data_IF_661931387519
#
_entry.id   IF_661931387519
#
_cell.length_a   1.000
_cell.length_b   1.000
_cell.length_c   1.000
_cell.angle_alpha   90.00
_cell.angle_beta   90.00
_cell.angle_gamma   90.00
#
_symmetry.space_group_name_H-M   'P 1'
#
loop_
_entity.id
_entity.type
_entity.pdbx_description
1 polymer ?
#
# COMPACT_ATOMS: atom_id res chain seq x y z
N UNK A 1 -24.69 52.59 -65.91
CA UNK A 1 -23.98 53.18 -64.72
C UNK A 1 -24.75 53.35 -63.61
N UNK A 2 -23.46 53.31 -62.73
CA UNK A 2 -23.85 52.63 -61.51
C UNK A 2 -24.67 52.75 -59.96
N UNK A 3 -24.88 52.11 -59.63
CA UNK A 3 -25.32 51.55 -57.77
C UNK A 3 -26.04 52.90 -57.12
N UNK A 4 -27.00 52.33 -56.18
CA UNK A 4 -26.37 52.30 -55.37
C UNK A 4 -26.67 50.82 -54.45
N UNK A 5 -25.78 50.05 -53.42
CA UNK A 5 -25.23 49.90 -52.42
C UNK A 5 -26.65 49.33 -51.64
N UNK A 6 -26.64 48.11 -50.95
CA UNK A 6 -27.24 47.18 -50.21
C UNK A 6 -26.22 46.48 -49.06
N UNK A 7 -25.92 47.14 -47.92
CA UNK A 7 -25.33 47.03 -47.02
C UNK A 7 -25.59 45.15 -46.87
N UNK A 8 -24.73 44.18 -46.20
CA UNK A 8 -25.30 42.86 -45.52
C UNK A 8 -25.44 43.51 -44.30
N UNK A 9 -26.45 42.93 -43.11
CA UNK A 9 -26.55 43.18 -41.60
C UNK A 9 -25.41 42.28 -40.94
N UNK A 10 -24.59 42.34 -40.50
CA UNK A 10 -23.77 41.75 -40.04
C UNK A 10 -24.48 41.49 -38.10
N UNK A 11 -25.13 40.27 -37.67
CA UNK A 11 -25.49 40.12 -36.58
C UNK A 11 -24.65 39.62 -35.93
N UNK A 12 -23.96 40.22 -35.13
CA UNK A 12 -23.02 40.16 -33.77
C UNK A 12 -24.32 39.35 -33.14
N UNK A 13 -23.30 37.94 -32.12
CA UNK A 13 -24.22 37.40 -31.71
C UNK A 13 -23.41 38.07 -30.23
N UNK A 14 -23.73 38.27 -29.18
CA UNK A 14 -22.65 38.60 -28.00
C UNK A 14 -23.09 37.66 -27.39
N UNK A 15 -22.11 36.50 -27.21
CA UNK A 15 -22.06 35.47 -26.08
C UNK A 15 -21.41 36.52 -24.92
N UNK A 16 -22.49 36.38 -24.10
CA UNK A 16 -21.58 37.03 -22.61
C UNK A 16 -21.50 35.57 -21.97
N UNK A 17 -20.59 35.42 -22.07
CA UNK A 17 -19.79 33.90 -21.21
C UNK A 17 -19.96 35.18 -19.63
N UNK A 18 -21.32 34.53 -18.86
CA UNK A 18 -21.27 35.02 -17.59
C UNK A 18 -19.98 34.48 -16.73
N UNK A 19 -18.84 34.65 -16.50
CA UNK A 19 -17.72 34.09 -16.00
C UNK A 19 -18.08 34.27 -14.47
N UNK A 20 -18.71 33.83 -13.40
CA UNK A 20 -19.22 33.69 -12.06
C UNK A 20 -17.72 33.54 -11.55
N UNK A 21 -17.03 34.00 -10.80
CA UNK A 21 -15.74 34.47 -10.49
C UNK A 21 -16.03 33.39 -8.79
N UNK A 22 -15.49 32.68 -9.18
CA UNK A 22 -15.48 31.74 -8.54
C UNK A 22 -14.72 32.12 -6.87
N UNK A 23 -15.32 31.63 -5.92
CA UNK A 23 -15.27 32.33 -4.70
C UNK A 23 -14.94 31.87 -3.89
N UNK A 24 -13.55 31.23 -3.07
CA UNK A 24 -12.96 30.63 -1.94
C UNK A 24 -13.66 31.30 -0.77
N UNK A 25 -14.55 30.47 0.03
CA UNK A 25 -14.70 30.97 1.15
C UNK A 25 -15.51 29.25 2.47
N UNK A 26 -14.23 28.34 2.50
CA UNK A 26 -14.25 27.26 3.26
C UNK A 26 -15.37 27.90 4.54
N UNK A 27 -15.84 26.73 5.11
CA UNK A 27 -16.87 26.75 6.11
C UNK A 27 -15.94 26.82 7.40
N UNK A 28 -16.52 26.96 8.61
CA UNK A 28 -15.18 27.14 9.93
C UNK A 28 -14.83 25.67 9.98
N UNK A 29 -13.70 25.44 10.49
CA UNK A 29 -13.23 23.64 10.74
C UNK A 29 -13.94 23.36 11.71
N UNK A 30 -15.00 22.08 10.99
CA UNK A 30 -15.81 21.23 12.13
C UNK A 30 -14.56 19.78 12.71
N UNK A 31 -13.95 19.96 13.43
CA UNK A 31 -12.40 19.19 13.85
C UNK A 31 -13.61 17.46 14.52
N UNK A 32 -15.25 17.77 14.84
CA UNK A 32 -15.45 16.55 15.67
C UNK A 32 -15.43 15.34 14.84
N UNK A 33 -16.06 15.28 13.70
CA UNK A 33 -16.26 14.09 13.06
C UNK A 33 -15.26 13.09 12.69
N UNK A 34 -13.94 13.94 12.74
CA UNK A 34 -12.82 12.81 12.42
C UNK A 34 -11.84 12.89 13.92
N UNK A 35 -12.00 13.70 14.64
CA UNK A 35 -11.72 13.68 16.35
C UNK A 35 -12.12 12.64 16.54
N UNK A 36 -13.90 12.59 16.94
CA UNK A 36 -14.26 11.28 17.61
C UNK A 36 -13.72 10.25 17.23
N UNK A 37 -12.98 9.49 16.10
CA UNK A 37 -13.06 8.39 15.38
C UNK A 37 -11.13 8.30 15.32
N UNK A 38 -10.87 9.03 15.69
CA UNK A 38 -9.51 9.51 16.03
C UNK A 38 -8.64 8.15 17.14
N UNK A 39 -7.57 7.76 16.38
CA UNK A 39 -6.68 6.23 17.06
C UNK A 39 -5.83 7.46 17.61
N UNK A 40 -5.95 7.36 19.20
CA UNK A 40 -4.62 7.52 19.52
C UNK A 40 -3.48 6.48 20.26
N UNK A 41 -2.55 6.96 20.32
CA UNK A 41 -1.47 6.14 20.74
C UNK A 41 -0.57 7.36 21.73
N UNK A 42 -0.05 6.36 23.16
CA UNK A 42 1.16 7.42 24.14
C UNK A 42 1.73 6.07 24.01
N UNK A 43 3.36 7.21 24.40
CA UNK A 43 4.44 6.11 24.64
C UNK A 43 5.63 7.30 25.18
N UNK A 44 5.80 6.94 26.46
CA UNK A 44 7.09 8.30 26.84
C UNK A 44 6.76 9.79 27.33
N UNK A 45 5.41 9.42 27.66
CA UNK A 45 4.58 10.67 28.06
C UNK A 45 4.17 11.59 27.07
N UNK A 46 4.34 11.12 25.35
CA UNK A 46 3.95 11.60 24.17
C UNK A 46 2.78 10.85 23.74
N UNK A 47 1.62 11.38 23.85
CA UNK A 47 0.28 11.23 23.26
C UNK A 47 -0.38 11.75 21.89
N UNK A 48 -0.28 11.24 21.23
CA UNK A 48 -0.71 10.84 19.27
C UNK A 48 -1.87 10.49 19.15
N UNK A 49 -2.92 11.67 18.43
CA UNK A 49 -3.82 11.31 17.83
C UNK A 49 -3.74 11.81 16.30
N UNK A 50 -4.27 10.25 15.37
CA UNK A 50 -4.61 10.88 14.16
C UNK A 50 -6.06 10.33 13.06
N UNK A 51 -6.11 11.44 12.70
CA UNK A 51 -7.18 11.00 11.82
C UNK A 51 -7.22 11.16 10.29
N UNK A 52 -7.58 10.00 9.39
CA UNK A 52 -7.02 10.06 8.02
C UNK A 52 -8.24 10.88 7.56
N UNK A 53 -8.55 12.12 6.54
CA UNK A 53 -9.63 12.46 6.29
C UNK A 53 -9.98 11.41 4.55
N UNK A 54 -10.92 11.24 4.78
CA UNK A 54 -11.76 10.30 3.54
C UNK A 54 -12.30 11.91 2.49
N UNK A 55 -12.89 11.56 1.00
CA UNK A 55 -12.90 12.27 -0.35
C UNK A 55 -13.28 13.20 0.41
N UNK A 56 -14.97 12.98 0.96
CA UNK A 56 -15.88 13.95 0.82
C UNK A 56 -16.14 14.79 2.11
N UNK A 57 -15.29 14.37 3.37
CA UNK A 57 -14.94 15.39 4.57
C UNK A 57 -13.58 16.03 4.22
N UNK A 58 -12.94 15.53 3.21
CA UNK A 58 -11.98 16.18 2.86
C UNK A 58 -12.34 17.35 1.65
N UNK A 59 -13.50 17.56 1.10
CA UNK A 59 -14.26 18.38 0.43
C UNK A 59 -14.89 19.50 1.24
N UNK A 60 -15.50 18.48 2.57
CA UNK A 60 -16.36 19.45 3.56
C UNK A 60 -15.41 20.36 4.33
N UNK A 61 -14.04 20.35 4.79
CA UNK A 61 -13.05 20.79 5.42
C UNK A 61 -12.41 22.15 4.55
N UNK A 62 -11.66 21.69 3.76
CA UNK A 62 -11.32 22.35 2.50
C UNK A 62 -11.58 23.29 1.56
N UNK A 63 -13.37 22.92 1.63
CA UNK A 63 -14.07 23.56 -0.12
C UNK A 63 -13.31 23.28 -1.25
N UNK A 64 -12.65 22.10 -1.36
CA UNK A 64 -11.56 21.76 -2.59
C UNK A 64 -11.49 20.27 -2.93
N UNK A 65 -11.64 19.60 -3.56
CA UNK A 65 -11.69 18.19 -4.28
C UNK A 65 -10.09 17.67 -4.61
N UNK A 66 -9.63 17.97 -3.11
CA UNK A 66 -8.14 17.77 -3.15
C UNK A 66 -7.60 15.98 -3.31
N UNK A 67 -8.60 15.18 -3.62
CA UNK A 67 -8.48 13.56 -4.04
C UNK A 67 -8.43 13.44 -5.39
N UNK A 68 -8.69 14.80 -6.21
CA UNK A 68 -8.38 14.87 -7.70
C UNK A 68 -7.55 14.84 -8.10
N UNK A 69 -6.32 15.70 -7.03
CA UNK A 69 -5.09 15.90 -7.63
C UNK A 69 -4.40 15.00 -6.72
N UNK A 70 -4.51 14.06 -6.35
CA UNK A 70 -3.45 12.53 -5.16
C UNK A 70 -3.34 12.98 -3.57
N UNK A 71 -4.34 14.63 -3.27
CA UNK A 71 -3.48 14.77 -1.80
C UNK A 71 -4.81 14.19 -1.13
N UNK A 72 -4.55 13.50 -0.20
CA UNK A 72 -4.78 13.26 1.47
C UNK A 72 -4.66 13.82 2.51
N UNK A 73 -5.15 14.53 3.27
CA UNK A 73 -4.79 15.59 4.56
C UNK A 73 -4.86 14.20 5.82
N UNK A 74 -4.07 14.43 6.60
CA UNK A 74 -4.11 13.58 7.70
C UNK A 74 -3.97 14.68 8.84
N UNK A 75 -4.86 14.24 9.58
CA UNK A 75 -5.19 15.03 10.95
C UNK A 75 -4.19 14.56 12.23
N UNK A 76 -3.42 15.25 12.46
CA UNK A 76 -2.83 15.00 13.66
C UNK A 76 -2.82 15.77 14.99
N UNK A 77 -2.95 15.26 16.15
CA UNK A 77 -2.82 15.46 17.23
C UNK A 77 -1.38 15.08 18.41
N UNK A 78 -0.84 15.97 18.38
CA UNK A 78 0.56 15.91 19.38
C UNK A 78 0.48 16.45 21.02
N UNK A 79 0.44 15.69 21.87
CA UNK A 79 0.22 16.20 23.38
C UNK A 79 1.74 15.86 23.75
N UNK A 80 2.93 16.68 23.99
CA UNK A 80 3.65 16.77 24.93
C UNK A 80 3.79 17.23 26.39
N UNK A 81 3.49 16.17 26.94
CA UNK A 81 3.36 15.81 28.53
C UNK A 81 4.49 16.18 29.05
N UNK A 82 5.82 15.97 28.37
CA UNK A 82 7.25 15.93 28.81
C UNK A 82 7.69 17.62 29.39
N UNK A 83 8.86 17.48 29.63
CA UNK A 83 9.64 18.94 30.36
C UNK A 83 10.29 19.34 29.12
N UNK A 84 10.33 18.49 28.18
CA UNK A 84 11.36 18.89 26.82
C UNK A 84 10.83 19.58 25.57
N UNK A 85 11.74 20.38 24.79
CA UNK A 85 10.68 20.36 23.75
C UNK A 85 11.10 18.91 22.78
N UNK A 86 10.26 19.23 21.70
CA UNK A 86 9.81 18.14 20.43
C UNK A 86 10.13 18.99 19.67
N UNK A 87 10.14 18.33 18.48
CA UNK A 87 10.14 18.56 16.96
C UNK A 87 9.50 17.34 16.23
N UNK A 88 8.75 17.46 15.12
CA UNK A 88 7.84 16.68 14.40
C UNK A 88 8.58 16.48 13.23
N UNK A 89 9.05 16.55 12.80
CA UNK A 89 9.64 15.85 11.21
C UNK A 89 8.07 15.36 10.12
N UNK A 90 7.56 15.95 9.29
CA UNK A 90 6.50 15.76 8.72
C UNK A 90 6.64 15.00 7.61
N UNK A 91 8.29 14.31 7.08
CA UNK A 91 8.52 14.01 6.46
C UNK A 91 8.72 12.44 6.73
N UNK A 92 8.74 12.14 8.01
CA UNK A 92 7.97 10.71 8.67
C UNK A 92 6.88 10.28 8.15
N UNK A 93 5.38 10.99 8.09
CA UNK A 93 4.35 10.73 7.74
C UNK A 93 4.39 10.33 6.11
N UNK A 94 4.74 11.32 5.62
CA UNK A 94 4.77 10.88 4.19
C UNK A 94 6.31 11.85 3.35
N UNK A 95 7.14 10.93 3.18
CA UNK A 95 8.49 11.73 2.22
C UNK A 95 8.40 12.51 1.64
N UNK A 96 7.30 12.16 0.75
CA UNK A 96 6.98 13.22 -0.42
C UNK A 96 5.51 14.19 -0.18
N UNK A 97 5.28 14.31 1.37
CA UNK A 97 3.94 15.33 1.11
C UNK A 97 4.30 16.34 0.45
N UNK A 98 2.72 17.28 0.70
CA UNK A 98 2.64 18.26 -0.27
C UNK A 98 2.87 19.88 0.63
N UNK A 99 3.10 20.75 0.79
CA UNK A 99 3.43 22.00 1.84
C UNK A 99 2.05 22.55 1.18
N UNK A 100 1.13 22.54 2.69
CA UNK A 100 0.02 23.80 2.84
C UNK A 100 0.05 25.14 1.37
N UNK A 101 0.89 25.63 1.06
CA UNK A 101 1.11 26.80 0.03
C UNK A 101 1.13 25.93 -1.40
N UNK A 102 1.86 24.59 -1.34
CA UNK A 102 1.37 24.09 -2.64
C UNK A 102 0.54 24.11 -3.01
N UNK A 103 -0.26 22.72 -2.04
CA UNK A 103 -1.70 22.60 -2.25
C UNK A 103 -2.25 23.86 -2.58
N UNK A 104 -2.51 25.03 -1.87
CA UNK A 104 -3.29 25.95 -2.37
C UNK A 104 -2.90 26.36 -3.70
N UNK A 105 -1.95 26.76 -3.65
CA UNK A 105 -1.34 27.15 -5.59
C UNK A 105 -2.14 26.19 -6.48
N UNK A 106 -2.01 24.73 -5.97
CA UNK A 106 -2.29 23.90 -7.01
C UNK A 106 -4.08 24.14 -7.57
N UNK A 107 -4.60 24.87 -6.67
CA UNK A 107 -5.86 25.09 -6.79
C UNK A 107 -6.09 26.54 -7.22
N UNK A 108 -4.98 27.70 -7.44
CA UNK A 108 -5.57 28.95 -7.71
C UNK A 108 -6.46 28.82 -9.12
N UNK A 109 -6.33 28.14 -9.97
CA UNK A 109 -6.75 28.14 -11.35
C UNK A 109 -7.99 28.61 -11.28
N UNK A 110 -8.53 29.54 -11.81
CA UNK A 110 -10.38 30.37 -11.85
C UNK A 110 -10.69 31.20 -11.14
N UNK A 111 -9.61 30.94 -9.51
CA UNK A 111 -9.77 31.73 -8.59
C UNK A 111 -9.69 32.99 -9.06
N UNK A 112 -10.10 34.41 -8.07
CA UNK A 112 -9.42 35.83 -8.34
C UNK A 112 -8.58 36.09 -7.14
N UNK A 113 -7.66 36.77 -7.36
CA UNK A 113 -6.48 37.07 -6.46
C UNK A 113 -6.54 37.47 -5.06
N UNK A 114 -8.08 37.91 -4.53
CA UNK A 114 -8.40 37.85 -3.39
C UNK A 114 -8.78 36.26 -2.95
N UNK A 115 -9.62 35.80 -3.33
CA UNK A 115 -9.68 34.28 -3.23
C UNK A 115 -8.51 33.43 -2.96
N UNK A 116 -7.17 33.86 -4.06
CA UNK A 116 -6.26 32.67 -3.78
C UNK A 116 -5.35 33.57 -2.38
N UNK A 117 -5.35 34.25 -2.07
CA UNK A 117 -4.77 35.02 -0.90
C UNK A 117 -5.08 34.33 0.58
N UNK A 118 -6.77 33.98 0.42
CA UNK A 118 -7.86 33.47 1.06
C UNK A 118 -7.35 32.14 1.50
N UNK A 119 -6.78 31.32 0.16
CA UNK A 119 -6.75 30.08 0.47
C UNK A 119 -5.43 29.63 1.07
N UNK A 120 -4.37 30.44 0.53
CA UNK A 120 -3.25 30.43 0.65
C UNK A 120 -3.07 30.87 2.54
N UNK A 121 -4.32 31.40 2.90
CA UNK A 121 -4.29 31.97 4.56
C UNK A 121 -4.95 30.57 4.99
N UNK A 122 -5.91 29.99 4.76
CA UNK A 122 -6.54 28.86 5.22
C UNK A 122 -5.88 27.84 5.40
N UNK A 123 -5.27 27.07 4.39
CA UNK A 123 -3.93 25.89 4.32
C UNK A 123 -2.93 26.43 5.12
N UNK A 124 -2.19 27.48 5.49
CA UNK A 124 -1.01 27.94 6.01
C UNK A 124 -1.79 27.45 7.56
N UNK A 125 -2.78 28.28 7.81
CA UNK A 125 -3.23 28.16 9.54
C UNK A 125 -3.62 26.79 9.48
N UNK A 126 -4.37 25.83 8.91
CA UNK A 126 -4.62 24.86 9.29
C UNK A 126 -3.69 23.64 9.32
N UNK A 127 -2.17 23.74 8.85
CA UNK A 127 -1.13 22.54 8.63
C UNK A 127 -0.36 22.65 9.96
N UNK A 128 -0.09 21.69 10.44
CA UNK A 128 0.45 21.07 11.80
C UNK A 128 2.13 22.28 11.70
N UNK A 129 2.09 22.32 12.71
CA UNK A 129 3.55 22.59 12.87
C UNK A 129 4.34 22.05 13.57
N UNK A 130 5.98 22.25 13.46
CA UNK A 130 6.93 21.18 13.68
C UNK A 130 7.37 21.31 15.52
N UNK A 131 7.53 22.37 15.59
CA UNK A 131 7.84 22.57 17.18
C UNK A 131 6.59 22.39 18.14
N UNK A 132 6.88 21.65 18.87
CA UNK A 132 5.96 21.32 20.36
C UNK A 132 6.55 21.87 21.59
N UNK A 133 5.67 22.67 22.47
CA UNK A 133 6.22 22.75 23.66
C UNK A 133 6.04 22.65 24.81
N UNK A 134 6.94 22.29 25.66
CA UNK A 134 6.52 21.32 26.93
C UNK A 134 4.91 21.49 27.68
N UNK A 135 4.16 20.48 27.82
CA UNK A 135 3.04 20.79 28.47
C UNK A 135 2.05 21.27 27.57
N UNK A 136 2.38 21.61 26.26
CA UNK A 136 1.20 21.98 24.97
C UNK A 136 0.98 21.03 24.00
N UNK A 137 -0.13 21.20 23.49
CA UNK A 137 -0.86 20.39 22.33
C UNK A 137 -0.69 21.15 21.18
N UNK A 138 -0.34 20.29 20.07
CA UNK A 138 -0.47 21.23 18.86
C UNK A 138 -1.00 20.26 17.94
N UNK A 139 -2.18 20.50 16.80
CA UNK A 139 -2.91 19.88 15.99
C UNK A 139 -2.78 20.82 14.69
N UNK A 140 -3.16 19.79 14.10
CA UNK A 140 -3.63 20.17 12.77
C UNK A 140 -3.32 19.11 11.53
N UNK A 141 -3.15 19.30 10.08
CA UNK A 141 -2.89 18.91 8.63
C UNK A 141 -1.71 18.61 8.47
N UNK A 142 -1.12 17.46 7.75
CA UNK A 142 -0.55 16.88 6.85
C UNK A 142 -0.75 16.46 6.03
N UNK A 143 -0.54 17.20 4.31
CA UNK A 143 -1.21 17.20 3.75
C UNK A 143 0.17 15.89 2.76
N UNK A 144 -0.85 14.63 2.70
CA UNK A 144 0.06 13.96 2.06
C UNK A 144 -0.28 13.42 0.64
N UNK A 145 -0.15 12.30 0.29
CA UNK A 145 -0.07 11.40 -0.99
C UNK A 145 -1.48 10.47 -0.82
N UNK A 146 -2.11 10.64 -1.93
CA UNK A 146 -3.49 9.69 -1.69
C UNK A 146 -3.21 8.23 -1.70
N UNK A 147 -3.40 7.92 -0.58
CA UNK A 147 -3.68 6.05 -0.53
C UNK A 147 -4.80 5.71 -0.38
N UNK A 148 -5.52 4.56 -1.14
CA UNK A 148 -6.61 4.29 -1.55
C UNK A 148 -6.46 2.89 -0.03
N UNK A 149 -8.10 2.10 0.68
CA UNK A 149 -7.75 1.02 1.40
C UNK A 149 -7.45 1.80 2.53
N UNK A 150 -5.78 1.63 3.01
CA UNK A 150 -5.49 1.33 4.36
C UNK A 150 -4.28 2.83 3.93
N UNK A 151 -4.52 3.42 5.35
CA UNK A 151 -3.34 4.66 4.57
C UNK A 151 -2.15 4.17 5.98
N UNK A 152 -1.25 3.50 6.13
CA UNK A 152 -0.26 3.28 6.83
C UNK A 152 1.00 4.53 6.83
N UNK A 153 1.09 4.75 7.95
CA UNK A 153 2.32 6.28 8.11
C UNK A 153 2.77 5.85 9.57
N UNK A 154 4.08 6.63 9.86
CA UNK A 154 4.55 6.88 11.04
C UNK A 154 4.44 8.47 11.79
N UNK A 155 4.06 8.43 12.66
CA UNK A 155 4.79 9.73 13.56
C UNK A 155 5.86 9.53 14.26
N UNK A 156 6.38 11.00 13.71
CA UNK A 156 8.00 10.55 14.88
C UNK A 156 8.14 11.67 15.11
N UNK A 157 8.18 12.01 16.53
CA UNK A 157 8.44 12.48 17.73
C UNK A 157 9.93 12.90 18.18
N UNK A 158 10.61 14.03 17.80
CA UNK A 158 12.22 14.04 18.50
C UNK A 158 12.25 14.72 19.82
N UNK A 159 12.68 14.18 21.05
CA UNK A 159 12.87 15.38 21.88
C UNK A 159 14.42 16.00 22.23
N UNK A 160 14.41 16.98 23.13
CA UNK A 160 15.75 17.46 23.66
C UNK A 160 16.33 16.29 24.21
N UNK A 161 15.58 15.34 24.92
CA UNK A 161 15.96 13.83 25.01
C UNK A 161 17.03 13.20 24.92
N UNK A 162 16.79 13.13 23.26
CA UNK A 162 17.84 12.93 22.39
C UNK A 162 16.93 11.38 22.26
N UNK A 163 15.54 11.18 22.81
CA UNK A 163 14.51 10.45 22.01
C UNK A 163 13.54 10.59 21.05
N UNK A 164 13.92 9.07 20.31
CA UNK A 164 13.07 8.94 19.16
C UNK A 164 11.84 8.32 19.51
N UNK A 165 10.52 8.86 19.90
CA UNK A 165 9.33 8.06 19.75
C UNK A 165 8.42 7.99 18.43
N UNK A 166 7.84 6.66 18.53
CA UNK A 166 7.54 6.16 16.72
C UNK A 166 6.30 6.00 16.89
N UNK A 167 5.35 6.43 16.36
CA UNK A 167 3.86 6.13 16.81
C UNK A 167 3.62 5.09 15.27
N UNK A 168 2.70 4.09 15.10
CA UNK A 168 2.65 3.56 13.69
C UNK A 168 1.25 3.43 13.79
N UNK A 169 0.83 4.07 12.76
CA UNK A 169 -0.70 4.16 12.18
C UNK A 169 -1.30 3.27 11.31
N UNK A 170 -1.97 2.30 11.45
CA UNK A 170 -2.87 1.73 9.97
C UNK A 170 -4.17 2.21 10.01
N UNK A 171 -4.66 3.18 9.59
CA UNK A 171 -5.82 3.63 9.45
C UNK A 171 -6.84 3.32 7.59
N UNK A 172 -8.02 2.39 7.65
CA UNK A 172 -8.82 2.34 7.04
C UNK A 172 -9.34 3.29 6.75
N UNK A 173 -9.45 3.71 5.43
CA UNK A 173 -10.22 4.94 4.37
C UNK A 173 -11.09 4.65 3.76
N UNK A 174 -12.30 5.30 3.47
CA UNK A 174 -13.61 4.79 2.85
C UNK A 174 -12.87 4.89 1.33
N UNK A 175 -13.64 4.37 0.38
CA UNK A 175 -13.19 4.72 -1.14
C UNK A 175 -13.00 3.65 -1.80
N UNK A 176 -11.90 2.41 -1.02
CA UNK A 176 -11.73 1.26 -1.80
C UNK A 176 -12.27 0.32 -1.17
N UNK A 177 -13.00 -0.75 -1.72
CA UNK A 177 -13.82 -2.30 -1.28
C UNK A 177 -12.41 -3.09 -1.35
N UNK A 178 -11.64 -3.01 -0.29
CA UNK A 178 -10.16 -4.39 -0.16
C UNK A 178 -10.41 -5.70 -0.09
N UNK A 179 -9.71 -6.60 -1.04
CA UNK A 179 -10.30 -7.57 -1.36
C UNK A 179 -10.00 -8.75 0.20
N UNK A 180 -9.23 -8.20 1.18
CA UNK A 180 -8.92 -9.02 2.26
C UNK A 180 -10.15 -8.82 3.16
N UNK A 181 -10.77 -7.67 2.88
CA UNK A 181 -11.90 -7.46 3.85
C UNK A 181 -12.68 -7.98 3.90
N UNK A 182 -13.60 -8.24 2.81
CA UNK A 182 -14.62 -9.11 2.32
C UNK A 182 -14.07 -10.83 2.90
N UNK A 183 -12.91 -11.24 3.64
CA UNK A 183 -12.75 -12.73 3.87
C UNK A 183 -13.25 -12.65 5.79
N UNK A 184 -14.02 -13.58 5.95
CA UNK A 184 -14.57 -13.94 7.14
C UNK A 184 -13.61 -15.21 8.13
N UNK A 185 -12.41 -14.40 8.41
CA UNK A 185 -11.45 -14.53 8.98
C UNK A 185 -11.07 -15.84 10.37
N UNK A 186 -12.60 -15.10 11.25
CA UNK A 186 -13.14 -15.84 12.28
C UNK A 186 -13.37 -17.53 11.80
N UNK A 187 -14.20 -17.88 10.65
CA UNK A 187 -15.08 -19.10 10.25
C UNK A 187 -13.90 -19.99 9.26
N UNK A 188 -13.16 -19.42 8.75
CA UNK A 188 -12.06 -19.75 7.77
C UNK A 188 -11.47 -21.34 8.10
N UNK A 189 -11.49 -21.77 9.63
CA UNK A 189 -11.17 -22.97 9.90
C UNK A 189 -11.41 -23.52 11.22
N UNK A 190 -12.66 -24.39 11.52
CA UNK A 190 -12.16 -25.32 12.30
C UNK A 190 -11.44 -25.49 13.24
N UNK A 191 -11.63 -25.26 14.71
CA UNK A 191 -10.99 -25.59 15.84
C UNK A 191 -9.96 -27.11 15.27
N UNK A 192 -10.47 -27.86 14.99
CA UNK A 192 -9.82 -29.49 14.43
C UNK A 192 -9.00 -29.15 13.19
N UNK A 193 -9.31 -28.52 12.89
CA UNK A 193 -8.28 -28.23 11.15
C UNK A 193 -7.02 -27.18 11.50
N UNK A 194 -7.27 -26.45 12.41
CA UNK A 194 -5.81 -25.40 13.17
C UNK A 194 -4.68 -26.74 13.37
N UNK A 195 -3.12 -26.50 13.09
CA UNK A 195 -2.37 -27.34 13.63
C UNK A 195 -1.57 -26.66 13.48
N UNK A 196 -0.85 -26.61 15.21
CA UNK A 196 0.28 -25.65 15.80
C UNK A 196 1.55 -26.49 16.04
N UNK A 197 2.78 -25.89 15.12
CA UNK A 197 3.93 -26.17 14.88
C UNK A 197 4.84 -25.69 16.05
N UNK A 198 5.59 -26.09 17.34
CA UNK A 198 6.30 -26.22 18.13
C UNK A 198 7.88 -26.58 17.51
N UNK A 199 8.30 -27.12 17.04
CA UNK A 199 9.37 -27.57 16.12
C UNK A 199 9.67 -26.99 15.15
N UNK A 200 10.80 -26.40 14.99
CA UNK A 200 11.08 -25.72 13.86
C UNK A 200 11.53 -27.04 12.76
N UNK A 201 11.76 -28.45 12.70
CA UNK A 201 11.79 -29.49 11.72
C UNK A 201 10.45 -29.72 11.80
N UNK A 202 9.37 -30.04 12.01
CA UNK A 202 8.27 -30.24 11.63
C UNK A 202 7.46 -29.09 11.16
N UNK A 203 7.36 -27.63 11.24
CA UNK A 203 7.02 -27.24 10.79
C UNK A 203 7.42 -27.37 9.51
N UNK A 204 9.33 -27.36 8.99
CA UNK A 204 9.41 -26.96 7.92
C UNK A 204 9.06 -28.18 6.69
N UNK A 205 8.99 -29.53 7.44
CA UNK A 205 8.32 -30.43 6.42
C UNK A 205 6.85 -30.38 6.31
N UNK A 206 6.13 -29.56 7.37
CA UNK A 206 4.67 -28.87 7.13
C UNK A 206 4.76 -28.27 5.64
N UNK A 207 5.55 -27.13 5.51
CA UNK A 207 5.87 -26.64 4.36
C UNK A 207 6.45 -27.39 2.99
N UNK A 208 7.33 -28.44 3.08
CA UNK A 208 7.99 -29.26 2.42
C UNK A 208 7.20 -29.98 1.56
N UNK A 209 5.72 -30.17 2.26
CA UNK A 209 4.33 -31.11 2.31
C UNK A 209 3.59 -29.93 1.46
N UNK A 210 3.70 -28.53 1.43
CA UNK A 210 2.60 -28.09 0.40
C UNK A 210 2.95 -28.36 -0.83
N UNK A 211 1.67 -28.10 -2.06
CA UNK A 211 2.02 -28.17 -3.07
C UNK A 211 3.07 -27.26 -3.70
N UNK A 212 3.53 -27.91 -5.04
CA UNK A 212 4.09 -27.35 -6.06
C UNK A 212 3.60 -25.67 -5.92
N UNK A 213 2.30 -25.35 -6.24
CA UNK A 213 1.87 -24.72 -7.09
C UNK A 213 0.16 -24.55 -7.07
N UNK A 214 -0.14 -22.80 -7.44
CA UNK A 214 -1.79 -22.87 -7.29
C UNK A 214 -2.53 -23.26 -8.19
N UNK A 215 -3.86 -23.61 -8.48
CA UNK A 215 -4.57 -23.96 -9.35
C UNK A 215 -5.63 -22.92 -9.97
N UNK A 216 -6.56 -23.24 -10.81
CA UNK A 216 -7.46 -22.55 -10.88
C UNK A 216 -9.08 -23.53 -10.36
N UNK A 217 -9.57 -22.48 -10.64
CA UNK A 217 -11.18 -22.50 -9.74
C UNK A 217 -11.53 -24.05 -9.46
N UNK A 218 -10.97 -25.40 -10.65
CA UNK A 218 -11.49 -26.21 -10.83
C UNK A 218 -10.73 -27.33 -9.56
N UNK A 219 -9.51 -26.76 -9.67
CA UNK A 219 -8.29 -27.75 -9.16
C UNK A 219 -7.31 -28.52 -10.08
N UNK A 220 -7.77 -28.50 -11.72
CA UNK A 220 -7.07 -29.38 -12.46
C UNK A 220 -6.42 -28.71 -13.18
N UNK A 221 -5.90 -27.75 -13.25
CA UNK A 221 -4.62 -26.85 -13.83
C UNK A 221 -4.38 -26.46 -12.81
N UNK A 222 -2.57 -26.64 -13.19
CA UNK A 222 -1.68 -26.19 -11.99
C UNK A 222 -1.13 -24.58 -13.03
N UNK A 223 -1.17 -23.86 -11.94
CA UNK A 223 -0.90 -22.16 -11.65
C UNK A 223 0.61 -21.82 -11.69
N UNK A 224 0.42 -20.25 -10.93
CA UNK A 224 1.72 -19.95 -10.12
C UNK A 224 2.54 -20.64 -8.96
N UNK A 225 3.92 -20.69 -8.93
CA UNK A 225 4.30 -21.72 -8.09
C UNK A 225 3.97 -20.79 -6.63
N UNK A 226 4.13 -21.88 -5.53
CA UNK A 226 3.86 -21.49 -3.96
C UNK A 226 5.64 -21.19 -4.03
N UNK A 227 5.94 -19.91 -3.85
CA UNK A 227 7.53 -19.47 -3.34
C UNK A 227 7.73 -18.34 -2.17
N UNK A 228 6.38 -18.51 -1.45
CA UNK A 228 6.55 -17.20 -0.19
C UNK A 228 5.74 -17.88 0.61
N UNK A 229 6.15 -18.13 1.99
CA UNK A 229 5.76 -18.18 3.20
C UNK A 229 5.93 -17.49 4.36
N UNK A 230 5.27 -16.53 5.28
CA UNK A 230 5.15 -15.47 6.05
C UNK A 230 4.30 -15.50 7.18
N UNK A 231 5.32 -15.63 8.07
CA UNK A 231 4.96 -15.91 9.79
C UNK A 231 4.90 -14.52 10.74
N UNK A 232 3.28 -14.48 11.00
CA UNK A 232 3.26 -13.26 11.47
C UNK A 232 1.76 -13.05 11.52
N UNK A 233 0.91 -11.67 12.62
CA UNK A 233 -0.15 -11.76 12.79
C UNK A 233 -0.60 -11.07 11.30
N UNK A 234 -1.70 -11.27 10.97
CA UNK A 234 -2.25 -10.50 9.30
C UNK A 234 -1.98 -8.45 9.06
N UNK A 235 -2.32 -8.48 10.51
CA UNK A 235 -1.70 -6.54 10.85
C UNK A 235 -0.43 -6.49 10.53
N UNK A 236 0.34 -6.89 11.05
CA UNK A 236 2.09 -6.96 10.97
C UNK A 236 2.67 -7.08 9.55
N UNK A 237 1.99 -8.37 8.86
CA UNK A 237 2.16 -7.98 7.64
C UNK A 237 1.89 -7.19 6.70
N UNK A 238 0.79 -6.79 6.80
CA UNK A 238 -0.21 -5.35 6.32
C UNK A 238 1.01 -4.15 6.29
N UNK A 239 1.44 -4.16 7.65
CA UNK A 239 1.92 -3.03 7.93
C UNK A 239 3.45 -2.82 7.17
N UNK A 240 3.87 -4.02 7.13
CA UNK A 240 5.04 -4.65 6.43
C UNK A 240 5.33 -3.98 5.28
N UNK A 241 4.11 -4.91 4.28
CA UNK A 241 3.70 -4.33 3.27
C UNK A 241 3.42 -3.22 2.88
N UNK A 242 2.46 -2.70 3.52
CA UNK A 242 2.67 -0.85 2.88
C UNK A 242 3.44 0.26 3.46
N UNK A 243 4.37 0.19 4.19
CA UNK A 243 5.73 0.58 4.88
C UNK A 243 6.26 0.20 3.68
N UNK A 244 6.23 -0.56 2.91
CA UNK A 244 7.33 -0.81 1.91
C UNK A 244 6.93 -0.12 0.97
N UNK A 245 5.24 0.17 0.70
CA UNK A 245 4.84 1.16 -0.65
C UNK A 245 3.96 -0.51 -1.30
N UNK A 246 3.85 -1.39 -0.79
CA UNK A 246 2.93 -2.50 -1.50
C UNK A 246 1.15 -1.57 -1.13
N UNK A 247 0.45 -1.82 -2.42
CA UNK A 247 -0.83 -1.13 -2.31
C UNK A 247 -1.55 -2.35 -2.01
N UNK A 248 -2.91 -2.68 -1.50
CA UNK A 248 -4.02 -3.31 -1.24
C UNK A 248 -4.75 -3.43 -2.63
N UNK A 249 -5.38 -4.17 -2.83
CA UNK A 249 -5.95 -4.25 -4.07
C UNK A 249 -7.98 -4.15 -4.24
N UNK A 250 -8.29 -3.68 -4.69
CA UNK A 250 -10.06 -3.90 -4.96
C UNK A 250 -10.01 -5.15 -5.21
N UNK A 251 -11.33 -5.48 -4.22
CA UNK A 251 -12.49 -6.68 -4.46
C UNK A 251 -12.56 -6.82 -6.24
N UNK A 252 -12.76 -7.58 -6.55
CA UNK A 252 -12.90 -7.98 -8.11
C UNK A 252 -14.27 -7.66 -8.20
N UNK A 253 -15.61 -7.92 -7.38
CA UNK A 253 -17.08 -7.41 -7.83
C UNK A 253 -17.04 -6.21 -7.63
N UNK A 254 -16.53 -5.43 -7.32
CA UNK A 254 -16.73 -4.20 -6.77
C UNK A 254 -15.89 -2.99 -7.82
N UNK A 255 -15.45 -3.79 -8.04
CA UNK A 255 -13.93 -2.84 -9.54
C UNK A 255 -14.71 -2.18 -10.98
N UNK A 256 -14.76 -0.91 -10.62
CA UNK A 256 -15.70 -0.83 -11.96
C UNK A 256 -13.84 -0.06 -12.85
N UNK A 257 -13.63 -0.56 -13.80
CA UNK A 257 -12.52 0.32 -14.64
C UNK A 257 -12.56 1.52 -14.97
N UNK A 258 -13.72 1.62 -15.97
CA UNK A 258 -14.01 3.10 -16.05
C UNK A 258 -14.00 4.38 -15.48
N UNK A 259 -14.10 4.08 -14.00
CA UNK A 259 -14.80 5.41 -12.95
C UNK A 259 -12.73 5.74 -12.65
N UNK A 260 -11.87 5.23 -13.09
CA UNK A 260 -10.47 5.22 -12.30
C UNK A 260 -10.27 6.06 -13.01
N UNK A 261 -9.14 6.95 -11.81
CA UNK A 261 -7.76 7.98 -12.40
C UNK A 261 -7.11 6.98 -12.43
N UNK A 262 -6.06 7.47 -13.69
CA UNK A 262 -4.81 6.97 -13.78
C UNK A 262 -3.67 6.40 -12.95
N UNK A 263 -3.50 7.04 -11.94
CA UNK A 263 -2.50 6.79 -10.65
C UNK A 263 -3.71 5.29 -9.50
N UNK A 264 -4.97 5.13 -10.19
CA UNK A 264 -5.98 4.17 -9.08
C UNK A 264 -5.57 3.09 -9.66
N UNK A 265 -4.84 2.73 -10.71
CA UNK A 265 -4.39 1.48 -11.62
C UNK A 265 -3.30 0.44 -10.61
N UNK A 266 -3.19 1.20 -9.95
CA UNK A 266 -2.14 0.62 -8.82
C UNK A 266 -2.89 -0.06 -8.00
N UNK A 267 -4.13 -0.23 -7.89
CA UNK A 267 -5.41 -0.63 -7.13
C UNK A 267 -6.23 -1.50 -7.57
N UNK A 268 -5.86 -2.32 -8.96
CA UNK A 268 -7.01 -2.98 -9.85
C UNK A 268 -6.85 -4.42 -8.91
N UNK A 269 -7.98 -5.29 -8.82
CA UNK A 269 -8.12 -6.70 -8.22
C UNK A 269 -6.92 -7.55 -9.47
N UNK A 270 -6.10 -8.26 -8.58
CA UNK A 270 -5.64 -9.31 -9.06
C UNK A 270 -6.26 -11.12 -9.53
N UNK A 271 -5.99 -11.13 -10.71
CA UNK A 271 -6.87 -12.58 -10.83
C UNK A 271 -6.32 -13.54 -9.94
N UNK A 272 -7.56 -14.13 -9.72
CA UNK A 272 -7.73 -15.77 -9.16
C UNK A 272 -6.61 -16.68 -9.44
N UNK A 273 -5.98 -16.48 -8.32
CA UNK A 273 -5.41 -18.49 -7.98
C UNK A 273 -6.24 -19.25 -7.10
N UNK A 274 -6.24 -20.43 -6.83
CA UNK A 274 -6.58 -21.02 -5.64
C UNK A 274 -5.63 -22.02 -5.04
N UNK A 275 -6.08 -21.76 -3.76
CA UNK A 275 -5.16 -23.07 -2.88
C UNK A 275 -5.72 -22.96 -1.71
N UNK A 276 -5.81 -24.41 -1.21
CA UNK A 276 -6.79 -24.89 -0.09
C UNK A 276 -8.23 -24.85 -0.63
N UNK A 277 -9.04 -24.67 -1.45
CA UNK A 277 -10.17 -25.39 -2.20
C UNK A 277 -10.81 -23.92 -2.28
N UNK A 278 -9.98 -22.70 -2.32
CA UNK A 278 -10.58 -21.44 -2.51
C UNK A 278 -9.66 -19.85 -2.79
N UNK A 279 -10.33 -19.26 -3.63
CA UNK A 279 -9.29 -18.14 -3.59
C UNK A 279 -8.28 -17.24 -2.80
N UNK A 280 -7.20 -16.44 -3.30
CA UNK A 280 -6.44 -15.88 -2.47
C UNK A 280 -7.05 -15.18 -1.18
N UNK A 281 -6.47 -15.11 0.16
CA UNK A 281 -7.26 -14.37 0.79
C UNK A 281 -7.07 -12.91 0.74
N UNK A 282 -5.90 -12.45 0.26
CA UNK A 282 -5.36 -11.01 0.04
C UNK A 282 -4.58 -11.15 -0.90
N UNK A 283 -4.56 -9.98 -1.94
CA UNK A 283 -3.54 -9.72 -2.94
C UNK A 283 -3.10 -8.43 -2.47
N UNK A 284 -1.96 -7.77 -3.00
CA UNK A 284 -0.67 -6.62 -2.93
C UNK A 284 -0.08 -6.52 -4.50
N UNK A 285 0.20 -5.61 -4.70
CA UNK A 285 0.77 -4.36 -5.92
C UNK A 285 2.10 -4.32 -5.54
N UNK A 286 2.85 -4.05 -6.22
CA UNK A 286 3.89 -2.63 -6.18
C UNK A 286 4.16 -2.42 -7.50
N UNK A 287 3.59 -1.36 -8.18
CA UNK A 287 3.76 -0.65 -9.16
C UNK A 287 5.41 -0.25 -9.08
N UNK A 288 5.98 -0.37 -10.75
CA UNK A 288 6.81 0.57 -10.67
C UNK A 288 6.76 1.86 -11.39
N UNK A 289 7.52 2.28 -11.66
CA UNK A 289 7.70 3.77 -12.56
C UNK A 289 6.81 3.99 -13.76
N UNK A 290 6.51 2.84 -14.27
CA UNK A 290 4.97 2.36 -15.07
C UNK A 290 4.26 2.10 -14.89
N UNK A 291 3.15 2.10 -15.79
CA UNK A 291 1.90 1.00 -15.75
C UNK A 291 1.95 -0.60 -16.02
N UNK A 292 3.11 -0.75 -16.85
CA UNK A 292 3.53 -1.92 -17.40
C UNK A 292 4.15 -2.63 -17.02
N UNK A 293 4.79 -2.27 -15.72
CA UNK A 293 5.63 -3.48 -14.68
C UNK A 293 5.12 -3.49 -13.21
N UNK A 294 5.21 -4.64 -12.92
CA UNK A 294 5.03 -4.50 -11.07
C UNK A 294 5.09 -6.00 -10.49
N UNK A 295 4.80 -5.89 -9.34
CA UNK A 295 5.16 -7.31 -8.60
C UNK A 295 3.57 -7.27 -8.12
N UNK A 296 3.51 -8.99 -8.37
CA UNK A 296 1.65 -9.24 -7.80
C UNK A 296 2.17 -10.13 -6.50
N UNK A 297 1.75 -9.96 -5.06
CA UNK A 297 1.86 -10.90 -4.03
C UNK A 297 0.21 -11.30 -3.61
N UNK A 298 -0.12 -12.86 -3.71
CA UNK A 298 -1.43 -13.17 -3.60
C UNK A 298 -0.86 -13.96 -1.72
N UNK A 299 -1.84 -14.29 -1.13
CA UNK A 299 -1.79 -14.99 0.33
C UNK A 299 -2.69 -15.18 0.71
N UNK A 300 -2.56 -16.70 1.32
CA UNK A 300 -3.49 -17.48 1.65
C UNK A 300 -3.44 -17.52 3.06
N UNK A 301 -4.52 -17.61 4.20
CA UNK A 301 -4.01 -17.77 5.59
C UNK A 301 -4.24 -19.14 5.28
N UNK A 302 -3.01 -20.06 5.97
CA UNK A 302 -2.79 -21.92 6.49
C UNK A 302 -3.50 -22.05 7.08
N UNK A 303 -3.63 -23.07 7.67
CA UNK A 303 -4.50 -23.62 9.29
C UNK A 303 -3.32 -24.07 9.98
N UNK A 304 -1.96 -23.63 9.21
CA UNK A 304 -0.40 -23.74 10.58
C UNK A 304 -0.46 -22.43 11.06
N UNK A 305 -0.19 -22.34 12.71
CA UNK A 305 0.11 -21.83 13.06
C UNK A 305 1.73 -22.32 14.24
N UNK A 306 2.64 -21.73 13.87
CA UNK A 306 4.21 -21.54 14.31
C UNK A 306 4.65 -21.02 15.66
N UNK A 307 4.78 -21.45 16.65
CA UNK A 307 5.52 -20.27 17.89
C UNK A 307 4.10 -19.22 18.37
N UNK A 308 2.96 -19.92 18.24
CA UNK A 308 1.60 -19.18 18.47
C UNK A 308 1.12 -17.99 16.95
N UNK A 309 1.72 -18.03 15.67
CA UNK A 309 1.76 -17.02 14.94
C UNK A 309 0.87 -17.34 13.82
N UNK A 310 0.24 -17.29 13.02
CA UNK A 310 -0.35 -17.79 12.00
C UNK A 310 0.52 -17.62 11.10
N UNK A 311 0.45 -19.05 10.14
CA UNK A 311 1.35 -18.82 8.78
C UNK A 311 0.58 -18.49 7.34
N UNK A 312 1.26 -17.74 6.73
CA UNK A 312 0.34 -17.04 5.18
C UNK A 312 1.44 -18.03 4.44
N UNK A 313 0.92 -18.82 3.37
CA UNK A 313 1.36 -19.31 2.09
C UNK A 313 1.25 -18.27 1.33
N UNK A 314 1.77 -18.09 -0.02
CA UNK A 314 2.16 -17.31 -1.17
C UNK A 314 2.63 -17.66 -2.25
N UNK A 315 2.05 -16.54 -3.02
CA UNK A 315 3.11 -16.75 -4.32
C UNK A 315 3.27 -15.04 -4.88
N UNK A 316 3.84 -15.32 -4.97
CA UNK A 316 4.97 -13.56 -5.41
C UNK A 316 5.30 -13.93 -7.17
N UNK A 317 4.92 -13.07 -8.23
CA UNK A 317 5.40 -12.83 -9.62
C UNK A 317 5.90 -11.25 -10.15
N UNK A 318 6.25 -11.17 -10.69
CA UNK A 318 6.47 -9.99 -11.48
C UNK A 318 5.81 -10.08 -12.77
N UNK A 319 4.97 -8.92 -13.09
CA UNK A 319 4.06 -9.05 -14.70
C UNK A 319 4.46 -7.72 -15.04
N UNK A 320 5.10 -8.65 -16.34
CA UNK A 320 5.64 -7.06 -17.13
C UNK A 320 4.37 -7.17 -18.33
N UNK A 321 4.86 -6.14 -19.14
CA UNK A 321 4.47 -6.24 -20.11
C UNK A 321 5.57 -4.83 -20.99
N UNK A 322 5.83 -5.05 -22.42
CA UNK A 322 6.60 -4.12 -23.41
C UNK A 322 6.09 -3.30 -24.33
N UNK A 323 4.76 -2.95 -24.32
CA UNK A 323 4.21 -2.41 -25.12
C UNK A 323 2.95 -2.01 -24.09
N UNK A 324 1.79 -0.97 -24.25
CA UNK A 324 0.45 -0.84 -23.73
C UNK A 324 -0.49 -1.34 -24.49
N UNK A 325 0.05 -1.70 -26.01
CA UNK A 325 -0.93 -2.81 -26.62
C UNK A 325 -0.58 -4.76 -26.57
N UNK A 326 0.51 -4.73 -25.77
CA UNK A 326 0.81 -6.30 -25.55
C UNK A 326 -0.11 -6.54 -24.21
N UNK A 327 -0.06 -8.00 -24.53
CA UNK A 327 -0.44 -8.87 -23.02
C UNK A 327 0.57 -8.34 -21.92
N UNK A 328 -0.28 -8.39 -20.61
CA UNK A 328 0.66 -8.77 -19.40
C UNK A 328 0.72 -10.16 -19.30
N UNK A 329 2.60 -10.09 -18.94
CA UNK A 329 3.13 -11.92 -19.16
C UNK A 329 3.83 -12.05 -17.26
N UNK A 330 3.75 -12.99 -17.17
CA UNK A 330 4.67 -13.40 -15.63
C UNK A 330 6.11 -13.26 -16.44
N UNK A 331 7.11 -12.79 -15.40
CA UNK A 331 8.09 -12.31 -15.87
C UNK A 331 9.14 -14.10 -15.83
N UNK A 332 9.36 -14.88 -16.56
CA UNK A 332 10.08 -16.13 -16.47
C UNK A 332 10.90 -16.35 -15.12
N UNK A 333 11.72 -15.60 -14.75
CA UNK A 333 12.37 -15.95 -13.52
C UNK A 333 11.91 -15.38 -12.51
N UNK A 334 10.28 -15.69 -12.00
CA UNK A 334 9.79 -15.70 -10.60
C UNK A 334 10.35 -15.77 -9.37
N UNK A 335 11.60 -16.72 -9.42
CA UNK A 335 12.23 -16.65 -7.93
C UNK A 335 13.18 -15.21 -7.56
N UNK A 336 12.92 -14.16 -8.78
CA UNK A 336 13.40 -13.00 -8.54
C UNK A 336 12.79 -12.20 -7.98
N UNK A 337 11.74 -12.49 -8.21
CA UNK A 337 10.33 -11.65 -7.36
C UNK A 337 10.38 -11.90 -6.21
N UNK A 338 10.40 -13.09 -5.92
CA UNK A 338 10.43 -13.88 -4.16
C UNK A 338 12.16 -12.86 -3.67
N UNK A 339 13.24 -13.18 -4.39
CA UNK A 339 14.52 -12.35 -4.02
C UNK A 339 14.21 -10.99 -3.79
N UNK A 340 13.14 -10.21 -4.59
CA UNK A 340 12.67 -9.05 -4.48
C UNK A 340 11.81 -8.49 -3.54
N UNK A 341 11.12 -9.60 -2.85
CA UNK A 341 10.54 -9.52 -1.64
C UNK A 341 11.09 -9.38 -0.17
N UNK A 342 11.88 -10.45 -0.48
CA UNK A 342 12.80 -10.41 0.69
C UNK A 342 13.33 -9.25 1.06
N UNK A 343 14.24 -8.39 0.30
CA UNK A 343 15.15 -6.94 0.13
C UNK A 343 14.27 -6.22 0.21
N UNK A 344 13.45 -5.84 -0.12
CA UNK A 344 12.08 -4.90 -0.32
C UNK A 344 11.74 -5.20 1.24
N UNK A 345 11.23 -6.33 1.84
CA UNK A 345 10.62 -5.76 3.29
C UNK A 345 12.17 -6.18 4.34
N UNK A 346 13.24 -6.51 4.11
CA UNK A 346 14.45 -6.43 4.89
C UNK A 346 15.00 -4.80 4.67
N UNK A 347 14.61 -3.82 3.64
CA UNK A 347 14.92 -2.63 3.76
C UNK A 347 13.93 -2.02 4.12
N UNK A 348 13.15 -2.58 4.46
CA UNK A 348 11.73 -1.98 5.44
C UNK A 348 11.88 -2.25 6.83
N UNK A 349 12.89 -2.96 7.07
CA UNK A 349 12.99 -2.97 8.90
C UNK A 349 11.94 -3.80 9.05
N UNK A 350 11.68 -4.94 8.20
CA UNK A 350 10.04 -5.51 8.93
C UNK A 350 10.40 -7.28 9.00
N UNK A 351 11.43 -7.70 9.06
CA UNK A 351 11.54 -8.64 8.92
C UNK A 351 12.64 -9.08 10.01
N UNK A 352 12.12 -10.08 10.92
CA UNK A 352 13.12 -10.94 12.52
C UNK A 352 13.96 -12.03 11.64
N UNK A 353 13.45 -12.37 10.75
CA UNK A 353 14.19 -14.01 10.32
C UNK A 353 13.46 -14.15 9.16
N UNK A 354 14.96 -14.97 8.21
CA UNK A 354 14.23 -15.80 6.63
C UNK A 354 14.97 -16.74 7.03
N UNK A 355 14.21 -17.88 5.90
CA UNK A 355 14.95 -19.42 5.73
C UNK A 355 14.74 -19.59 4.04
N UNK A 356 14.89 -21.09 3.69
CA UNK A 356 14.35 -21.24 2.41
C UNK A 356 13.68 -22.73 2.74
N UNK A 357 12.88 -23.56 2.00
CA UNK A 357 12.28 -24.68 2.25
C UNK A 357 12.25 -25.07 0.61
N UNK A 358 12.59 -26.00 0.17
CA UNK A 358 12.35 -26.76 -1.15
C UNK A 358 10.65 -27.39 -1.37
N UNK A 359 9.91 -26.86 -2.14
CA UNK A 359 8.36 -26.98 -2.25
C UNK A 359 7.90 -27.70 -3.41
N UNK A 360 9.14 -27.55 -4.81
CA UNK A 360 9.19 -27.99 -5.64
C UNK A 360 10.15 -28.49 -6.72
N UNK A 361 10.03 -29.30 -7.47
CA UNK A 361 11.40 -29.48 -8.18
C UNK A 361 11.68 -28.31 -9.13
N UNK A 362 12.88 -28.45 -9.66
CA UNK A 362 13.57 -27.36 -10.07
C UNK A 362 12.91 -27.43 -11.64
N UNK A 363 12.59 -26.08 -12.25
CA UNK A 363 12.44 -25.94 -13.88
C UNK A 363 13.29 -25.27 -14.07
N UNK A 364 13.67 -25.84 -15.34
CA UNK A 364 15.19 -24.87 -15.94
C UNK A 364 14.57 -23.92 -17.18
N UNK A 365 15.28 -23.05 -17.70
CA UNK A 365 14.70 -22.42 -19.04
C UNK A 365 14.74 -22.94 -20.24
N UNK A 366 15.25 -24.38 -20.58
CA UNK A 366 15.13 -25.67 -20.84
C UNK A 366 13.89 -26.38 -21.36
N UNK A 367 13.81 -26.24 -20.26
CA UNK A 367 12.18 -27.11 -19.42
C UNK A 367 11.59 -26.37 -18.36
N UNK A 368 10.92 -25.39 -18.89
CA UNK A 368 10.08 -24.28 -18.19
C UNK A 368 8.30 -25.09 -18.07
N UNK A 369 7.94 -24.50 -16.57
CA UNK A 369 6.90 -25.14 -16.61
C UNK A 369 5.94 -23.79 -17.27
N UNK A 370 4.53 -24.28 -17.36
CA UNK A 370 3.68 -23.41 -18.24
C UNK A 370 2.38 -22.31 -16.34
N UNK A 371 2.06 -21.08 -16.49
CA UNK A 371 0.86 -20.77 -15.75
C UNK A 371 -0.62 -21.06 -16.33
N UNK A 372 -1.43 -20.67 -15.65
CA UNK A 372 -2.70 -20.77 -16.55
C UNK A 372 -3.00 -19.74 -17.40
N UNK A 373 -2.12 -19.09 -17.79
CA UNK A 373 -2.12 -17.69 -19.28
C UNK A 373 -1.41 -18.56 -20.15
N UNK A 374 -0.43 -19.98 -20.02
CA UNK A 374 0.61 -20.13 -20.87
C UNK A 374 1.51 -19.41 -20.75
N UNK A 375 1.96 -18.86 -19.65
CA UNK A 375 3.04 -18.16 -19.72
C UNK A 375 4.14 -19.05 -19.30
N UNK A 376 5.49 -19.08 -20.17
CA UNK A 376 7.02 -19.80 -19.02
C UNK A 376 7.08 -19.24 -18.06
N UNK A 377 7.72 -20.21 -17.55
CA UNK A 377 8.50 -19.84 -16.48
C UNK A 377 9.54 -20.83 -15.55
N UNK A 378 10.47 -20.09 -14.75
CA UNK A 378 11.34 -20.98 -14.48
C UNK A 378 11.86 -21.00 -13.15
N UNK A 379 12.33 -21.80 -11.90
CA UNK A 379 12.30 -21.57 -10.58
C UNK A 379 13.37 -22.55 -10.49
N UNK A 380 14.29 -22.61 -9.08
CA UNK A 380 14.92 -23.37 -8.23
C UNK A 380 14.17 -23.93 -7.45
N UNK A 381 12.79 -24.42 -7.30
CA UNK A 381 12.02 -24.61 -6.31
C UNK A 381 11.95 -24.69 -4.99
N UNK A 382 12.69 -23.40 -4.51
CA UNK A 382 12.75 -22.86 -3.22
C UNK A 382 11.36 -22.37 -2.89
N UNK A 383 10.46 -22.20 -1.61
CA UNK A 383 9.96 -21.51 -0.80
C UNK A 383 11.25 -20.30 0.05
N UNK A 384 10.72 -19.07 0.00
CA UNK A 384 10.92 -18.11 0.64
C UNK A 384 10.10 -18.28 2.31
N UNK A 385 10.63 -18.33 3.19
CA UNK A 385 9.70 -18.30 4.84
C UNK A 385 10.52 -17.15 5.01
N UNK A 386 9.49 -16.50 5.99
CA UNK A 386 9.76 -15.09 6.30
C UNK A 386 9.32 -14.54 8.13
N UNK A 387 9.61 -13.91 8.49
CA UNK A 387 9.02 -13.54 10.07
C UNK A 387 8.83 -12.80 10.47
N UNK A 388 7.81 -11.95 10.25
CA UNK A 388 7.66 -10.29 10.19
C UNK A 388 7.69 -9.61 11.17
N UNK A 389 8.13 -8.36 11.47
CA UNK A 389 7.84 -7.69 12.79
C UNK A 389 6.67 -6.17 12.68
N UNK A 390 6.29 -6.37 13.89
CA UNK A 390 4.87 -5.16 13.88
C UNK A 390 6.31 -3.86 14.29
N UNK A 391 7.36 -4.14 14.69
CA UNK A 391 8.29 -3.01 14.88
C UNK A 391 9.44 -2.74 14.02
N UNK A 392 10.60 -1.39 13.68
CA UNK A 392 11.51 -1.89 12.87
C UNK A 392 12.92 -2.35 13.45
N UNK A 393 12.98 -3.98 12.75
CA UNK A 393 14.39 -4.03 13.28
C UNK A 393 15.67 -3.98 12.85
N UNK A 394 16.31 -3.79 12.95
CA UNK A 394 18.21 -3.73 12.82
C UNK A 394 18.34 -4.58 11.62
N UNK A 395 18.83 -4.02 10.81
CA UNK A 395 19.66 -5.30 9.89
C UNK A 395 20.55 -6.23 10.27
N UNK A 396 21.00 -5.22 11.34
CA UNK A 396 22.17 -6.41 12.04
C UNK A 396 21.89 -7.35 13.11
N UNK A 397 20.81 -7.33 13.43
CA UNK A 397 19.59 -8.34 14.08
C UNK A 397 18.91 -9.94 13.57
N UNK A 398 18.53 -9.16 11.84
CA UNK A 398 17.54 -10.26 11.30
C UNK A 398 18.83 -11.52 10.96
N UNK A 399 17.74 -12.67 11.26
CA UNK A 399 18.38 -14.13 11.27
C UNK A 399 18.59 -14.78 9.82
N UNK A 400 19.27 -15.84 9.77
CA UNK A 400 18.46 -16.65 8.72
C UNK A 400 18.51 -17.95 9.56
N UNK A 401 17.67 -18.77 8.85
CA UNK A 401 17.48 -20.24 9.32
C UNK A 401 18.10 -21.00 8.20
N UNK A 402 18.90 -21.60 8.49
CA UNK A 402 20.00 -23.27 7.80
C UNK A 402 19.06 -24.29 7.33
N UNK A 403 18.17 -23.91 7.01
CA UNK A 403 17.27 -25.00 6.39
C UNK A 403 17.90 -25.48 4.91
N UNK A 404 17.93 -24.76 4.09
CA UNK A 404 18.33 -24.87 2.80
C UNK A 404 19.12 -23.47 1.95
N UNK A 405 20.12 -23.32 1.63
CA UNK A 405 20.69 -22.33 1.32
C UNK A 405 20.51 -22.47 -0.55
N UNK A 406 19.90 -21.16 -1.01
CA UNK A 406 20.06 -21.01 -2.23
C UNK A 406 21.56 -21.68 -2.95
N UNK A 407 21.22 -21.83 -4.01
CA UNK A 407 22.92 -22.33 -5.15
C UNK A 407 23.38 -21.01 -5.18
N UNK A 408 24.78 -21.29 -4.88
CA UNK A 408 26.00 -20.01 -5.45
C UNK A 408 25.92 -19.62 -7.17
N UNK A 409 25.55 -20.67 -8.13
CA UNK A 409 25.68 -20.85 -9.82
C UNK A 409 24.06 -21.07 -9.33
N UNK A 410 23.39 -20.36 -8.99
CA UNK A 410 21.81 -20.49 -9.96
C UNK A 410 21.61 -20.20 -11.01
N UNK A 411 22.34 -19.58 -11.53
CA UNK A 411 22.27 -18.81 -12.83
C UNK A 411 22.82 -20.40 -14.26
N UNK A 412 23.73 -20.83 -13.36
CA UNK A 412 24.04 -22.23 -14.31
C UNK A 412 23.15 -23.68 -14.17
N UNK A 413 22.76 -23.89 -12.96
CA UNK A 413 21.46 -24.60 -12.33
C UNK A 413 20.52 -24.58 -13.53
N UNK A 414 20.06 -23.02 -14.00
CA UNK A 414 18.83 -22.63 -14.69
C UNK A 414 18.99 -22.45 -16.01
N UNK A 415 20.25 -22.54 -16.32
CA UNK A 415 20.31 -22.94 -17.77
C UNK A 415 20.46 -24.51 -18.62
N UNK A 416 20.52 -24.89 -17.63
CA UNK A 416 19.99 -26.33 -17.94
C UNK A 416 21.38 -27.56 -18.35
N UNK A 417 22.52 -27.14 -18.58
CA UNK A 417 23.84 -27.13 -18.82
C UNK A 417 24.20 -28.46 -18.18
#
# INVERSE_FOLDING_TARGET
MPKPMRAPAVCFLLCTILWGCATFNPQPLNEQPFRERAIAQTENDVRVSAAVLGAEETEAVFGLQLYKKGIQPVWLEIENNTQNRMWFPQVSVDRNYFSPLEVANMHHSGYAKAAKKRMDRYFHQHAIRNSIDPGTVRSGFVFTNLELGTKAFNVEVIGEDQQMRVFTFLIPVAGLKVDHREVDWTSLYAIHEKVAFDSSQAFRQAIEALPCCTTDADGDRLADPLNVVIVGRGADILYALLRSGWDETAAEPSYDPMAQLPWEFRYQPVKLLYLFNRPQDAAFRKSRSTLNERNQLRLWLSPFYYEGNNVWVGQISRIIRRAVWDKFIIEPDVDEARVYLLQDLWYAQAILKFGYVRTASIATLSEPRESLHDDNYFTDGLCLVVWVSSEPVSFSEVQFVPWEAPVAERRKLLLGR
#
